data_IF_374011814017
#
_entry.id   IF_374011814017
#
_cell.length_a   1.000
_cell.length_b   1.000
_cell.length_c   1.000
_cell.angle_alpha   90.00
_cell.angle_beta   90.00
_cell.angle_gamma   90.00
#
_symmetry.space_group_name_H-M   'P 1'
#
loop_
_entity.id
_entity.type
_entity.pdbx_description
1 polymer ?
#
# COMPACT_ATOMS: atom_id res chain seq x y z
N UNK A 1 29.93 -24.03 18.78
CA UNK A 1 28.92 -22.90 20.09
C UNK A 1 28.18 -22.44 19.73
N UNK A 2 27.33 -22.87 20.81
CA UNK A 2 25.61 -22.66 20.20
C UNK A 2 25.36 -21.68 21.49
N UNK A 3 25.29 -20.12 20.59
CA UNK A 3 25.11 -18.87 22.02
C UNK A 3 23.68 -19.16 21.40
N UNK A 4 22.61 -18.85 22.53
CA UNK A 4 21.36 -18.31 22.75
C UNK A 4 21.07 -16.97 23.28
N UNK A 5 20.17 -16.38 22.95
CA UNK A 5 19.47 -14.90 23.65
C UNK A 5 18.16 -14.60 23.81
N UNK A 6 17.74 -14.20 25.00
CA UNK A 6 16.12 -14.27 24.72
C UNK A 6 16.35 -13.02 25.27
N UNK A 7 14.87 -12.61 23.99
CA UNK A 7 14.81 -10.85 24.02
C UNK A 7 13.59 -10.38 24.90
N UNK A 8 13.90 -9.83 26.35
CA UNK A 8 12.58 -9.92 26.84
C UNK A 8 12.30 -8.29 27.49
N UNK A 9 11.32 -7.79 27.40
CA UNK A 9 10.86 -6.16 27.99
C UNK A 9 10.85 -5.47 27.15
N UNK A 10 10.52 -5.67 25.98
CA UNK A 10 10.76 -4.60 24.85
C UNK A 10 9.68 -3.49 25.40
N UNK A 11 10.18 -2.37 25.36
CA UNK A 11 8.85 -1.60 25.83
C UNK A 11 9.29 -0.54 24.59
N UNK A 12 8.73 -0.30 23.55
CA UNK A 12 8.38 0.58 22.52
C UNK A 12 7.32 2.10 22.57
N UNK A 13 7.62 3.40 22.54
CA UNK A 13 6.67 4.39 22.34
C UNK A 13 7.00 5.33 21.18
N UNK A 14 5.66 5.01 20.82
CA UNK A 14 6.00 5.85 19.27
C UNK A 14 6.03 7.65 19.74
N UNK A 15 7.09 8.20 18.84
CA UNK A 15 6.96 9.48 19.76
C UNK A 15 6.32 10.62 18.76
N UNK A 16 5.82 10.06 16.86
CA UNK A 16 5.36 10.71 16.11
C UNK A 16 4.33 9.71 15.01
N UNK A 17 3.04 9.55 15.72
CA UNK A 17 2.12 8.62 15.02
C UNK A 17 1.61 9.97 14.20
N UNK A 18 1.29 8.73 12.90
CA UNK A 18 0.49 9.60 11.74
C UNK A 18 -0.68 9.14 12.19
N UNK A 19 -1.47 9.90 12.61
CA UNK A 19 -3.28 10.12 12.44
C UNK A 19 -3.68 9.54 11.39
N UNK A 20 -4.17 8.22 11.53
CA UNK A 20 -5.15 7.69 10.18
C UNK A 20 -6.59 8.72 9.66
N UNK A 21 -6.82 9.31 8.55
CA UNK A 21 -7.83 9.53 8.25
C UNK A 21 -9.01 9.16 8.25
N UNK A 22 -10.06 8.60 8.99
CA UNK A 22 -11.29 8.11 8.96
C UNK A 22 -12.06 8.16 7.64
N UNK A 23 -12.43 7.10 7.00
CA UNK A 23 -13.22 7.42 5.86
C UNK A 23 -14.20 6.76 6.12
N UNK A 24 -15.93 6.89 5.63
CA UNK A 24 -16.93 5.73 5.60
C UNK A 24 -16.46 4.97 4.20
N UNK A 25 -17.35 3.76 4.41
CA UNK A 25 -16.85 2.86 3.42
C UNK A 25 -17.79 2.90 1.73
N UNK A 26 -19.42 3.83 2.33
CA UNK A 26 -19.75 4.66 1.34
C UNK A 26 -19.32 5.42 0.40
N UNK A 27 -17.93 6.17 0.96
CA UNK A 27 -17.19 7.39 0.19
C UNK A 27 -15.90 6.56 -0.13
N UNK A 28 -16.02 5.35 -0.54
CA UNK A 28 -14.29 4.91 -0.49
C UNK A 28 -14.12 4.94 -2.16
N UNK A 29 -13.28 5.38 -2.18
CA UNK A 29 -12.18 5.24 -4.13
C UNK A 29 -10.69 5.36 -3.70
N UNK A 30 -10.12 4.22 -4.23
CA UNK A 30 -8.89 4.00 -3.87
C UNK A 30 -8.12 4.99 -4.44
N UNK A 31 -8.85 5.80 -5.38
CA UNK A 31 -7.62 6.71 -6.09
C UNK A 31 -7.86 8.10 -5.28
N UNK A 32 -8.99 8.15 -4.42
CA UNK A 32 -9.25 9.43 -4.03
C UNK A 32 -8.88 9.44 -2.24
N UNK A 33 -8.82 8.44 -2.00
CA UNK A 33 -8.28 8.37 -0.65
C UNK A 33 -6.77 8.57 0.05
N UNK A 34 -6.40 9.29 0.87
CA UNK A 34 -5.13 9.03 1.36
C UNK A 34 -4.23 7.58 1.05
N UNK A 35 -3.09 7.60 1.26
CA UNK A 35 -2.21 6.79 0.81
C UNK A 35 -1.93 5.53 2.22
N UNK A 36 -2.64 6.04 3.38
CA UNK A 36 -3.42 5.03 4.45
C UNK A 36 -3.75 6.07 5.24
N UNK A 37 -5.21 4.86 5.26
CA UNK A 37 -6.41 5.60 5.96
C UNK A 37 -7.06 4.47 7.10
N UNK A 38 -8.14 4.41 7.43
CA UNK A 38 -8.86 4.08 8.22
C UNK A 38 -10.02 3.80 7.43
N UNK A 39 -10.77 2.98 7.13
CA UNK A 39 -12.00 2.73 6.48
C UNK A 39 -13.11 2.05 7.68
N UNK A 40 -14.03 2.66 7.71
CA UNK A 40 -15.01 2.09 8.82
C UNK A 40 -16.01 1.46 7.66
N UNK A 41 -16.55 0.29 7.83
CA UNK A 41 -17.76 -0.37 7.13
C UNK A 41 -19.08 -0.91 8.40
N UNK A 42 -19.64 -0.36 8.60
CA UNK A 42 -20.77 -0.77 9.85
C UNK A 42 -20.10 -0.80 11.09
N UNK A 43 -20.03 -1.61 11.94
CA UNK A 43 -19.27 -2.18 13.19
C UNK A 43 -17.92 -2.39 12.76
N UNK A 44 -17.32 -2.31 11.55
CA UNK A 44 -16.15 -2.91 11.52
C UNK A 44 -14.92 -1.70 11.11
N UNK A 45 -14.06 -2.15 12.05
CA UNK A 45 -12.79 -0.79 11.17
C UNK A 45 -11.79 -1.66 10.51
N UNK A 46 -10.94 -0.98 9.40
CA UNK A 46 -10.14 -2.12 9.19
C UNK A 46 -8.95 -0.70 8.69
N UNK A 47 -7.69 -0.94 8.42
CA UNK A 47 -6.81 0.01 7.81
C UNK A 47 -6.50 -0.57 6.51
N UNK A 48 -6.36 0.50 5.58
CA UNK A 48 -6.04 0.22 4.45
C UNK A 48 -4.46 1.28 4.14
N UNK A 49 -3.69 0.81 3.21
CA UNK A 49 -2.65 1.41 2.33
C UNK A 49 -2.79 1.24 1.18
N UNK A 50 -1.86 2.08 0.19
CA UNK A 50 -1.86 1.85 -1.40
C UNK A 50 -0.41 2.22 -1.84
N UNK A 51 -0.56 1.30 -2.73
CA UNK A 51 1.29 1.27 -2.95
C UNK A 51 0.87 2.09 -4.51
N UNK A 52 1.87 3.32 -5.13
CA UNK A 52 2.02 3.49 -6.15
C UNK A 52 2.58 2.81 -7.84
N UNK A 53 3.37 1.99 -6.80
CA UNK A 53 4.17 1.29 -7.94
C UNK A 53 4.58 -0.12 -7.11
N UNK A 54 4.29 -1.19 -7.92
CA UNK A 54 4.88 -2.49 -7.17
C UNK A 54 6.68 -2.98 -6.39
N UNK A 55 7.61 -1.87 -6.89
CA UNK A 55 8.71 -1.32 -6.79
C UNK A 55 8.87 -0.63 -5.10
N UNK A 56 10.01 -1.42 -4.18
CA UNK A 56 10.14 -0.44 -2.98
C UNK A 56 11.00 0.40 -3.03
N UNK A 57 11.36 0.96 -3.79
CA UNK A 57 12.35 2.07 -4.17
C UNK A 57 12.78 3.46 -4.42
N UNK A 58 10.91 3.75 -5.09
CA UNK A 58 11.03 4.50 -5.87
C UNK A 58 9.29 5.99 -4.62
N UNK A 59 8.78 5.29 -3.88
CA UNK A 59 8.22 5.92 -3.16
C UNK A 59 8.11 5.39 -1.74
N UNK A 60 8.78 4.96 -1.08
CA UNK A 60 9.22 3.99 -0.18
C UNK A 60 7.80 3.21 0.58
N UNK A 61 7.05 2.22 0.00
CA UNK A 61 5.70 2.23 0.28
C UNK A 61 5.33 1.30 1.35
N UNK A 62 6.60 1.01 2.03
CA UNK A 62 6.26 0.47 3.65
C UNK A 62 6.29 1.50 4.27
N UNK A 63 6.58 2.76 4.60
CA UNK A 63 6.10 3.88 5.64
C UNK A 63 4.65 3.67 5.94
N UNK A 64 3.54 3.26 4.76
CA UNK A 64 2.45 3.48 4.59
C UNK A 64 1.72 2.43 5.06
N UNK A 65 2.53 0.69 5.00
CA UNK A 65 2.19 0.30 5.51
C UNK A 65 2.09 -0.05 7.16
N UNK A 66 3.26 0.49 7.61
CA UNK A 66 3.74 0.81 8.74
C UNK A 66 2.89 1.54 9.73
N UNK A 67 2.10 2.62 9.14
CA UNK A 67 1.40 3.59 9.53
C UNK A 67 0.24 2.95 10.05
N UNK A 68 -0.30 1.32 9.83
CA UNK A 68 -1.84 0.80 9.64
C UNK A 68 -1.17 -0.50 10.68
N UNK A 69 -0.02 -0.49 11.24
CA UNK A 69 0.03 -1.55 11.87
C UNK A 69 -0.18 -1.89 13.23
N UNK A 70 -0.88 -0.87 13.74
CA UNK A 70 -1.04 -0.46 15.03
C UNK A 70 -2.72 -0.90 15.20
N UNK A 71 -3.15 -1.29 13.96
CA UNK A 71 -4.92 -1.40 13.41
C UNK A 71 -4.87 -2.88 13.23
N UNK A 72 -6.20 -3.65 14.33
CA UNK A 72 -5.99 -4.86 14.22
C UNK A 72 -6.12 -5.87 12.51
N UNK A 73 -7.26 -4.68 11.68
CA UNK A 73 -7.56 -5.28 10.38
C UNK A 73 -6.99 -4.76 9.48
N UNK A 74 -5.65 -4.87 9.08
CA UNK A 74 -4.99 -4.45 8.33
C UNK A 74 -4.62 -4.93 6.36
N UNK A 75 -5.15 -3.94 5.58
CA UNK A 75 -4.71 -4.54 3.91
C UNK A 75 -4.07 -3.64 3.45
N UNK A 76 -3.57 -3.65 2.30
CA UNK A 76 -2.41 -3.17 1.53
C UNK A 76 -2.88 -3.35 -0.20
N UNK A 77 -2.78 -2.44 -0.70
CA UNK A 77 -3.20 -2.29 -2.31
C UNK A 77 -1.85 -2.20 -3.10
N UNK A 78 -1.62 -3.53 -4.15
CA UNK A 78 -0.73 -3.25 -4.23
C UNK A 78 -0.84 -3.70 -6.06
N UNK A 79 -0.68 -2.72 -6.73
CA UNK A 79 -0.10 -2.82 -8.55
C UNK A 79 0.38 -4.33 -8.63
N UNK A 80 0.01 -5.27 -9.38
CA UNK A 80 1.06 -6.30 -9.78
C UNK A 80 1.82 -5.69 -10.91
N UNK A 81 1.84 -5.39 -11.48
CA UNK A 81 2.72 -4.49 -12.75
C UNK A 81 2.11 -2.52 -12.56
N UNK A 82 2.99 -2.02 -12.90
CA UNK A 82 3.09 -0.61 -13.33
C UNK A 82 4.03 -0.23 -14.78
N UNK A 83 3.22 0.17 -15.54
CA UNK A 83 3.98 0.30 -16.78
C UNK A 83 4.02 1.64 -17.27
N UNK A 84 4.78 2.11 -16.97
CA UNK A 84 4.75 3.56 -17.44
C UNK A 84 5.16 4.54 -19.00
N UNK A 85 4.39 2.99 -20.01
CA UNK A 85 4.60 3.57 -21.38
C UNK A 85 5.20 2.92 -22.18
N UNK A 86 6.06 3.08 -23.65
CA UNK A 86 6.74 2.59 -23.96
C UNK A 86 8.46 2.88 -24.04
N UNK A 87 8.88 4.59 -23.24
CA UNK A 87 9.91 4.82 -22.52
C UNK A 87 10.37 4.84 -21.89
N UNK A 88 9.05 4.41 -20.69
CA UNK A 88 9.11 4.35 -19.11
C UNK A 88 9.68 3.25 -19.09
N UNK A 89 9.57 2.67 -17.40
CA UNK A 89 9.72 2.00 -16.34
C UNK A 89 8.79 0.74 -16.54
N UNK A 90 9.07 -0.54 -16.60
CA UNK A 90 7.73 -1.75 -15.75
C UNK A 90 7.79 -2.17 -15.23
N UNK A 91 7.52 -1.73 -13.40
CA UNK A 91 8.09 -2.44 -12.53
C UNK A 91 6.65 -3.41 -12.22
N UNK A 92 7.49 -4.63 -11.78
CA UNK A 92 6.58 -6.06 -11.38
C UNK A 92 6.82 -6.21 -10.00
N UNK A 93 5.51 -6.24 -8.97
CA UNK A 93 6.24 -6.88 -8.06
C UNK A 93 6.57 -8.48 -7.77
N UNK A 94 7.69 -8.51 -6.66
CA UNK A 94 8.46 -9.32 -6.47
C UNK A 94 8.17 -10.18 -4.81
N UNK A 95 8.18 -11.48 -5.16
CA UNK A 95 7.80 -12.66 -4.18
C UNK A 95 8.04 -12.40 -2.45
N UNK A 96 9.24 -11.83 -2.42
CA UNK A 96 9.71 -11.16 -1.08
C UNK A 96 8.78 -10.00 -0.48
N UNK A 97 8.03 -9.20 -1.09
CA UNK A 97 6.76 -8.17 -0.77
C UNK A 97 5.23 -9.15 -0.42
N UNK A 98 4.87 -10.42 -1.07
CA UNK A 98 4.12 -10.90 -0.29
C UNK A 98 4.24 -11.71 0.77
N UNK A 99 5.81 -12.32 0.98
CA UNK A 99 6.16 -13.13 1.63
C UNK A 99 6.10 -11.71 3.30
N UNK A 100 6.36 -10.89 2.84
CA UNK A 100 6.55 -9.78 3.95
C UNK A 100 5.65 -8.92 4.33
N UNK A 101 4.66 -8.63 3.58
CA UNK A 101 2.68 -8.84 4.06
C UNK A 101 2.82 -9.44 4.59
N UNK A 102 2.62 -10.71 4.67
CA UNK A 102 2.15 -12.29 5.15
C UNK A 102 3.13 -12.22 6.18
N UNK A 103 4.41 -12.09 6.67
CA UNK A 103 5.08 -11.85 8.15
C UNK A 103 4.55 -10.78 9.01
N UNK A 104 3.96 -9.38 8.59
CA UNK A 104 2.93 -8.50 9.02
C UNK A 104 1.91 -8.62 9.38
N UNK A 105 1.11 -9.92 9.22
CA UNK A 105 -0.03 -10.21 8.88
C UNK A 105 -1.08 -9.26 8.29
N UNK A 106 -0.68 -8.99 7.47
CA UNK A 106 -0.95 -7.92 6.41
C UNK A 106 -1.60 -8.25 5.03
N UNK A 107 -3.04 -8.24 5.07
CA UNK A 107 -3.93 -8.56 3.51
C UNK A 107 -3.35 -7.62 2.13
N UNK A 108 -3.05 -9.09 1.39
CA UNK A 108 -2.69 -7.90 0.41
C UNK A 108 -4.24 -8.06 -1.04
N UNK A 109 -4.52 -7.06 -1.53
CA UNK A 109 -5.27 -6.99 -2.68
C UNK A 109 -4.19 -6.55 -3.75
N UNK A 110 -4.26 -7.61 -4.64
CA UNK A 110 -3.79 -8.11 -6.31
C UNK A 110 -4.56 -6.56 -7.03
N UNK A 111 -3.96 -5.50 -7.30
CA UNK A 111 -4.60 -4.57 -8.20
C UNK A 111 -4.32 -4.57 -9.59
N UNK A 112 -4.74 -3.46 -10.52
CA UNK A 112 -4.25 -3.12 -11.66
C UNK A 112 -4.67 -1.86 -12.01
N UNK A 113 -3.80 -0.72 -12.42
CA UNK A 113 -4.30 0.35 -12.82
C UNK A 113 -4.87 0.31 -14.67
N UNK A 114 -6.44 0.76 -14.60
CA UNK A 114 -6.97 0.97 -16.22
C UNK A 114 -7.43 1.89 -17.08
N UNK A 115 -6.75 2.84 -16.34
CA UNK A 115 -6.60 4.43 -16.96
C UNK A 115 -5.45 4.98 -16.61
N UNK A 116 -4.88 5.83 -17.81
CA UNK A 116 -3.85 6.91 -17.12
C UNK A 116 -3.63 8.11 -18.00
N UNK A 117 -2.93 8.96 -18.36
CA UNK A 117 -3.24 9.95 -19.10
C UNK A 117 -1.62 10.09 -19.57
N UNK A 118 -1.66 10.36 -21.08
CA UNK A 118 -0.36 10.76 -21.60
C UNK A 118 0.39 11.64 -21.20
N UNK A 119 1.98 11.30 -20.56
CA UNK A 119 2.48 12.74 -20.42
C UNK A 119 2.74 13.58 -21.42
N UNK A 120 2.50 15.44 -20.72
CA UNK A 120 2.58 15.89 -21.70
C UNK A 120 3.91 16.19 -22.36
N UNK A 121 5.10 16.37 -21.81
CA UNK A 121 6.30 17.00 -22.18
C UNK A 121 7.39 15.34 -22.09
N UNK A 122 6.81 14.59 -22.05
CA UNK A 122 7.70 12.93 -22.03
C UNK A 122 6.90 12.52 -23.51
N UNK A 123 7.66 12.12 -24.08
CA UNK A 123 7.08 11.26 -25.51
C UNK A 123 7.26 9.89 -25.20
N UNK A 124 5.75 9.46 -25.59
CA UNK A 124 5.78 7.77 -25.46
C UNK A 124 6.02 7.58 -23.43
N UNK A 125 5.24 8.47 -22.88
CA UNK A 125 5.26 8.27 -21.22
C UNK A 125 3.63 8.68 -20.59
N UNK A 126 3.32 7.98 -20.07
CA UNK A 126 1.97 8.31 -19.32
C UNK A 126 2.48 8.02 -17.47
N UNK A 127 1.30 8.79 -17.43
CA UNK A 127 0.98 9.29 -16.00
C UNK A 127 -0.28 9.32 -15.00
N UNK A 128 -0.56 9.62 -13.82
CA UNK A 128 -1.93 9.73 -13.66
C UNK A 128 -2.69 8.45 -13.41
N UNK A 129 -1.98 7.42 -13.77
CA UNK A 129 -2.55 5.89 -13.54
C UNK A 129 -3.32 5.86 -12.42
N UNK A 130 -4.52 5.36 -12.86
CA UNK A 130 -5.39 5.05 -11.90
C UNK A 130 -5.76 3.63 -11.64
N UNK A 131 -6.12 3.01 -10.54
CA UNK A 131 -6.74 1.95 -10.01
C UNK A 131 -7.99 1.38 -10.87
N UNK A 132 -8.47 0.48 -11.20
CA UNK A 132 -10.15 0.11 -11.18
C UNK A 132 -10.68 -0.39 -9.46
N UNK A 133 -11.24 0.90 -9.32
CA UNK A 133 -11.86 0.72 -7.44
C UNK A 133 -12.54 -0.23 -7.73
N UNK A 134 -13.52 -0.91 -8.62
CA UNK A 134 -14.51 -1.84 -8.47
C UNK A 134 -14.46 -3.04 -8.07
N UNK A 135 -13.40 -3.28 -9.07
CA UNK A 135 -12.28 -4.05 -8.70
C UNK A 135 -11.88 -4.43 -6.71
N UNK A 136 -11.64 -3.27 -6.37
CA UNK A 136 -10.87 -3.75 -4.89
C UNK A 136 -12.49 -3.30 -3.38
N UNK A 137 -13.31 -3.12 -4.15
CA UNK A 137 -14.69 -2.97 -3.21
C UNK A 137 -15.48 -3.93 -3.32
#
# INVERSE_FOLDING_TARGET
>A
MNIFANIEGIKYKIKIPNELKVIDFKDFNINNIPSSCIIKKNKVNFAISKWVSPKRTRSYPFERVYNTLSVSKKLTVIPIIKDEGLKGDRDFIQWDTVSLMSLLDVYVIFAYYNKADKHKTRANKITRQQFENNYII
#
